data_IF_015972716267
#
_entry.id   IF_015972716267
#
_cell.length_a   1.000
_cell.length_b   1.000
_cell.length_c   1.000
_cell.angle_alpha   90.00
_cell.angle_beta   90.00
_cell.angle_gamma   90.00
#
_symmetry.space_group_name_H-M   'P 1'
#
loop_
_entity.id
_entity.type
_entity.pdbx_description
1 polymer ?
#
# COMPACT_ATOMS: atom_id res chain seq x y z
N UNK A 1 18.57 -10.35 28.75
CA UNK A 1 20.01 -10.12 28.91
C UNK A 1 20.67 -10.61 27.16
N UNK A 2 20.29 -11.76 26.94
CA UNK A 2 21.23 -12.40 25.38
C UNK A 2 20.57 -11.08 24.54
N UNK A 3 19.16 -11.12 24.03
CA UNK A 3 18.55 -10.34 23.17
C UNK A 3 18.78 -8.61 23.26
N UNK A 4 19.59 -8.26 24.02
CA UNK A 4 20.00 -6.72 23.95
C UNK A 4 21.32 -6.86 23.64
N UNK A 5 22.51 -7.90 24.09
CA UNK A 5 23.56 -7.74 23.90
C UNK A 5 23.89 -8.21 22.27
N UNK A 6 23.11 -9.24 22.15
CA UNK A 6 22.60 -9.21 20.34
C UNK A 6 22.91 -7.87 19.39
N UNK A 7 21.88 -7.52 19.65
CA UNK A 7 21.20 -6.00 19.25
C UNK A 7 22.26 -5.32 19.20
N UNK A 8 22.98 -4.75 20.62
CA UNK A 8 24.02 -3.93 20.54
C UNK A 8 25.39 -3.70 19.83
N UNK A 9 25.46 -5.91 20.01
CA UNK A 9 26.83 -6.24 18.92
C UNK A 9 26.45 -6.12 17.59
N UNK A 10 25.06 -6.27 17.04
CA UNK A 10 25.14 -6.29 15.50
C UNK A 10 24.53 -5.37 14.99
N UNK A 11 24.24 -4.23 15.54
CA UNK A 11 24.67 -2.54 15.45
C UNK A 11 25.81 -1.97 15.46
N UNK A 12 26.85 -2.62 16.34
CA UNK A 12 28.19 -2.23 16.16
C UNK A 12 29.23 -2.54 14.86
N UNK A 13 28.49 -3.78 14.65
CA UNK A 13 29.02 -4.31 13.27
C UNK A 13 29.15 -3.39 12.11
N UNK A 14 27.53 -3.14 11.71
CA UNK A 14 27.32 -2.55 10.29
C UNK A 14 26.17 -1.50 10.75
N UNK A 15 26.10 -0.51 11.39
CA UNK A 15 25.01 0.34 12.23
C UNK A 15 24.49 1.16 10.56
N UNK A 16 25.01 1.24 9.66
CA UNK A 16 24.38 1.71 8.58
C UNK A 16 23.13 0.39 8.14
N UNK A 17 23.37 -0.53 7.93
CA UNK A 17 23.06 -1.53 7.43
C UNK A 17 21.55 -2.56 8.43
N UNK A 18 22.57 -1.73 9.86
CA UNK A 18 21.60 -2.72 10.87
C UNK A 18 20.20 -1.39 10.83
N UNK A 19 20.15 -0.28 10.95
CA UNK A 19 19.55 0.92 10.90
C UNK A 19 18.21 0.55 10.05
N UNK A 20 18.95 0.50 8.82
CA UNK A 20 18.29 0.39 7.82
C UNK A 20 16.98 -0.76 7.72
N UNK A 21 17.58 -2.06 8.42
CA UNK A 21 17.20 -3.05 8.93
C UNK A 21 16.07 -3.26 9.53
N UNK A 22 16.48 -2.38 11.04
CA UNK A 22 15.64 -1.91 11.94
C UNK A 22 13.86 -1.09 11.12
N UNK A 23 14.50 -0.22 11.18
CA UNK A 23 13.30 0.85 10.56
C UNK A 23 12.38 0.07 9.53
N UNK A 24 12.81 -0.66 8.99
CA UNK A 24 12.32 -1.69 8.30
C UNK A 24 11.26 -2.66 9.10
N UNK A 25 12.00 -3.29 9.81
CA UNK A 25 11.42 -4.18 10.75
C UNK A 25 9.94 -3.36 11.38
N UNK A 26 10.35 -2.05 11.97
CA UNK A 26 9.50 -1.27 13.59
C UNK A 26 8.38 -0.85 12.08
N UNK A 27 8.62 -0.36 10.92
CA UNK A 27 7.42 -0.15 9.57
C UNK A 27 6.62 -1.37 9.95
N UNK A 28 7.14 -2.77 9.72
CA UNK A 28 6.41 -3.89 9.55
C UNK A 28 5.20 -3.98 10.88
N UNK A 29 6.03 -3.69 12.10
CA UNK A 29 5.40 -4.08 13.39
C UNK A 29 4.45 -3.35 13.30
N UNK A 30 4.23 -2.07 13.10
CA UNK A 30 3.89 -1.30 13.35
C UNK A 30 2.52 -1.29 12.45
N UNK A 31 2.98 -1.74 10.91
CA UNK A 31 1.51 -2.17 10.11
C UNK A 31 0.76 -3.02 10.87
N UNK A 32 1.24 -4.26 11.13
CA UNK A 32 0.34 -5.41 11.43
C UNK A 32 -0.10 -5.39 13.62
N UNK A 33 0.50 -4.11 14.06
CA UNK A 33 -0.82 -3.35 15.05
C UNK A 33 -1.57 -3.09 14.73
N UNK A 34 -1.32 -1.72 13.32
CA UNK A 34 -2.44 -1.07 13.15
C UNK A 34 -4.11 -1.76 12.19
N UNK A 35 -3.58 -2.79 11.99
CA UNK A 35 -4.26 -3.74 10.87
C UNK A 35 -4.21 -2.24 9.42
N UNK A 36 -3.38 -1.26 8.96
CA UNK A 36 -3.51 0.10 7.96
C UNK A 36 -3.27 -0.76 7.12
N UNK A 37 -4.13 -1.77 6.17
CA UNK A 37 -3.66 -1.81 4.70
C UNK A 37 -3.03 -0.58 4.12
N UNK A 38 -1.54 -1.31 3.48
CA UNK A 38 -1.15 0.02 2.93
C UNK A 38 -0.97 0.00 1.78
N UNK A 39 -1.42 0.99 1.07
CA UNK A 39 -0.66 1.32 -0.15
C UNK A 39 0.57 1.38 0.28
N UNK A 40 1.34 1.30 -1.03
CA UNK A 40 2.63 1.09 -1.29
C UNK A 40 3.02 2.93 -1.38
N UNK A 41 2.44 3.63 -0.76
CA UNK A 41 2.73 5.13 -1.32
C UNK A 41 3.85 5.45 -1.51
N UNK A 42 5.03 5.62 -1.26
CA UNK A 42 6.42 5.44 -2.04
C UNK A 42 6.91 4.73 -3.39
N UNK A 43 6.46 3.40 -2.98
CA UNK A 43 6.54 2.63 -4.65
C UNK A 43 5.29 3.02 -5.26
N UNK A 44 4.66 3.47 -4.82
CA UNK A 44 3.54 3.81 -5.63
C UNK A 44 3.55 5.89 -6.50
N UNK A 45 4.54 6.22 -5.93
CA UNK A 45 5.56 6.95 -6.28
C UNK A 45 5.80 6.90 -7.80
N UNK A 46 6.58 5.65 -7.63
CA UNK A 46 7.59 5.18 -9.21
C UNK A 46 7.08 4.75 -10.24
N UNK A 47 6.83 5.11 -11.56
CA UNK A 47 6.38 4.14 -12.73
C UNK A 47 6.63 2.75 -12.30
N UNK A 48 7.69 2.39 -11.96
CA UNK A 48 7.92 1.00 -12.46
C UNK A 48 6.73 0.33 -11.72
N UNK A 49 6.44 0.74 -10.38
CA UNK A 49 5.35 0.20 -9.63
C UNK A 49 4.15 -0.36 -10.57
N UNK A 50 3.54 0.88 -11.91
CA UNK A 50 2.91 0.07 -12.08
C UNK A 50 3.22 -0.85 -13.92
N UNK A 51 4.15 -1.14 -14.11
CA UNK A 51 4.85 -2.01 -14.39
C UNK A 51 3.98 -3.14 -14.73
N UNK A 52 3.87 -3.40 -13.36
CA UNK A 52 3.06 -4.66 -12.94
C UNK A 52 2.07 -5.31 -13.75
N UNK A 53 2.15 -7.15 -13.56
CA UNK A 53 0.97 -7.56 -14.44
C UNK A 53 -0.32 -7.11 -13.83
N UNK A 54 -0.49 -7.10 -13.09
CA UNK A 54 -1.89 -6.28 -11.97
C UNK A 54 -2.61 -5.35 -12.85
N UNK A 55 -1.38 -4.52 -13.29
CA UNK A 55 -2.08 -3.36 -13.66
C UNK A 55 -3.11 -3.00 -14.81
N UNK A 56 -2.90 -4.18 -15.70
CA UNK A 56 -3.84 -3.58 -17.04
C UNK A 56 -5.66 -4.48 -16.03
N UNK A 57 -5.35 -5.53 -15.31
CA UNK A 57 -6.79 -5.76 -14.78
C UNK A 57 -7.31 -4.69 -13.42
N UNK A 58 -6.49 -4.03 -13.03
CA UNK A 58 -6.56 -2.91 -12.08
C UNK A 58 -7.45 -1.65 -12.60
N UNK A 59 -6.38 -1.86 -14.08
CA UNK A 59 -7.40 -0.23 -14.89
C UNK A 59 -8.55 -0.83 -15.87
N UNK A 60 -9.00 -1.79 -16.43
CA UNK A 60 -10.20 -2.48 -16.06
C UNK A 60 -11.30 -2.49 -15.32
N UNK A 61 -10.86 -2.62 -13.80
CA UNK A 61 -11.94 -2.81 -12.82
C UNK A 61 -12.41 -1.41 -12.68
N UNK A 62 -11.27 -0.07 -12.52
CA UNK A 62 -11.31 1.41 -12.15
C UNK A 62 -12.20 1.81 -13.77
N UNK A 63 -12.14 1.07 -14.64
CA UNK A 63 -13.12 1.97 -15.96
C UNK A 63 -14.39 1.52 -15.98
N UNK A 64 -14.73 0.40 -15.58
CA UNK A 64 -16.02 -0.79 -15.17
C UNK A 64 -16.92 0.50 -13.93
N UNK A 65 -16.04 0.56 -13.27
CA UNK A 65 -16.65 0.96 -12.05
C UNK A 65 -17.03 2.81 -12.12
N UNK A 66 -15.94 2.96 -12.99
CA UNK A 66 -16.34 4.27 -13.08
C UNK A 66 -17.25 4.80 -13.79
N UNK A 67 -17.74 3.91 -15.10
CA UNK A 67 -18.64 4.01 -16.14
C UNK A 67 -19.96 3.70 -15.50
N UNK A 68 -19.94 2.50 -14.33
CA UNK A 68 -21.05 2.32 -13.75
C UNK A 68 -21.67 3.61 -12.88
N UNK A 69 -20.94 4.06 -12.33
CA UNK A 69 -20.79 4.95 -11.19
C UNK A 69 -21.82 6.05 -12.42
N UNK A 70 -20.91 6.96 -13.51
CA UNK A 70 -21.47 7.62 -14.05
C UNK A 70 -23.11 7.27 -14.49
N UNK A 71 -23.10 6.52 -15.04
CA UNK A 71 -24.68 5.72 -15.75
C UNK A 71 -25.72 5.84 -14.35
N UNK A 72 -25.13 5.66 -12.96
CA UNK A 72 -26.30 5.87 -11.85
C UNK A 72 -26.54 7.28 -11.56
N UNK A 73 -25.26 8.10 -11.47
CA UNK A 73 -25.28 9.56 -11.52
C UNK A 73 -26.93 10.20 -12.71
N UNK A 74 -26.47 9.52 -13.93
CA UNK A 74 -27.46 10.04 -14.83
C UNK A 74 -28.42 9.59 -14.52
N UNK A 75 -29.07 8.36 -14.53
CA UNK A 75 -30.47 7.88 -13.98
C UNK A 75 -30.80 8.45 -13.14
N UNK A 76 -29.91 8.73 -11.75
CA UNK A 76 -30.50 10.03 -10.69
C UNK A 76 -30.90 11.15 -11.00
N UNK A 77 -30.35 11.84 -12.02
CA UNK A 77 -30.39 13.27 -12.86
C UNK A 77 -31.76 13.38 -13.51
N UNK A 78 -31.50 12.28 -14.01
CA UNK A 78 -32.86 12.24 -15.18
C UNK A 78 -34.28 11.79 -14.38
N UNK A 79 -34.34 10.80 -13.18
CA UNK A 79 -35.63 10.71 -12.50
C UNK A 79 -35.77 9.01 -12.52
N UNK A 80 -34.91 8.59 -13.01
CA UNK A 80 -35.34 6.78 -13.55
C UNK A 80 -35.57 6.03 -12.78
N UNK A 81 -34.70 6.45 -11.42
CA UNK A 81 -34.57 5.44 -10.29
C UNK A 81 -35.98 5.58 -9.26
N UNK A 82 -36.87 6.61 -9.81
CA UNK A 82 -37.84 6.15 -8.37
C UNK A 82 -39.57 5.83 -8.97
N UNK A 83 -39.13 4.61 -10.02
CA UNK A 83 -40.26 3.62 -10.58
C UNK A 83 -39.94 2.15 -9.88
#
# INVERSE_FOLDING_TARGET
MKVHREFYLEFSRDPQTFISRWLASQCRDFWVMTDATPGHPEEERHAEFYNAHWTQEAVMRYFYNRISQRRQDLEHALGLNNN
#
